data_IF_362705346079
#
_entry.id   IF_362705346079
#
_cell.length_a   1.000
_cell.length_b   1.000
_cell.length_c   1.000
_cell.angle_alpha   90.00
_cell.angle_beta   90.00
_cell.angle_gamma   90.00
#
_symmetry.space_group_name_H-M   'P 1'
#
loop_
_entity.id
_entity.type
_entity.pdbx_description
1 polymer ?
#
# COMPACT_ATOMS: atom_id res chain seq x y z
N UNK A 1 -17.66 6.88 -37.78
CA UNK A 1 -18.03 7.94 -36.60
C UNK A 1 -18.38 6.93 -35.77
N UNK A 2 -17.89 6.68 -34.93
CA UNK A 2 -18.20 5.79 -33.52
C UNK A 2 -17.06 6.89 -32.38
N UNK A 3 -18.17 7.90 -31.52
CA UNK A 3 -17.92 8.06 -30.15
C UNK A 3 -17.90 7.03 -29.11
N UNK A 4 -16.65 6.49 -28.72
CA UNK A 4 -15.93 6.02 -27.56
C UNK A 4 -15.97 7.10 -26.07
N UNK A 5 -16.94 7.08 -25.61
CA UNK A 5 -16.92 7.72 -24.34
C UNK A 5 -16.44 7.05 -23.17
N UNK A 6 -15.27 7.73 -22.16
CA UNK A 6 -14.84 7.31 -21.55
C UNK A 6 -15.61 6.97 -20.48
N UNK A 7 -15.06 6.05 -19.33
CA UNK A 7 -15.85 5.45 -18.61
C UNK A 7 -16.45 6.15 -17.55
N UNK A 8 -17.38 5.61 -16.64
CA UNK A 8 -17.62 6.72 -16.03
C UNK A 8 -17.51 7.06 -14.55
N UNK A 9 -17.43 8.48 -14.42
CA UNK A 9 -16.58 9.26 -12.97
C UNK A 9 -17.81 9.07 -12.02
N UNK A 10 -17.60 7.88 -11.17
CA UNK A 10 -18.35 7.73 -9.75
C UNK A 10 -18.38 9.35 -8.94
N UNK A 11 -19.74 10.03 -9.13
CA UNK A 11 -20.59 11.29 -9.02
C UNK A 11 -20.35 10.86 -7.40
N UNK A 12 -19.30 11.23 -6.62
CA UNK A 12 -19.55 11.54 -5.13
C UNK A 12 -20.05 12.71 -4.61
N UNK A 13 -20.99 12.98 -4.81
CA UNK A 13 -21.84 13.91 -4.41
C UNK A 13 -22.69 13.61 -3.56
N UNK A 14 -22.24 13.59 -2.46
CA UNK A 14 -22.43 13.80 -0.92
C UNK A 14 -22.23 14.47 -0.39
N UNK A 15 -23.44 15.26 0.04
CA UNK A 15 -23.02 16.75 1.13
C UNK A 15 -22.73 16.19 2.68
N UNK A 16 -21.35 16.37 2.94
CA UNK A 16 -20.41 16.17 4.10
C UNK A 16 -22.12 16.51 5.06
N UNK A 17 -22.52 15.91 6.17
CA UNK A 17 -22.84 16.07 7.32
C UNK A 17 -21.42 15.79 8.50
N UNK A 18 -20.88 16.95 8.93
CA UNK A 18 -19.97 16.83 10.04
C UNK A 18 -18.62 16.12 10.03
N UNK A 19 -17.72 16.32 10.92
CA UNK A 19 -16.12 15.49 10.65
C UNK A 19 -16.85 14.01 11.30
N UNK A 20 -16.21 12.99 10.60
CA UNK A 20 -16.24 11.69 10.78
C UNK A 20 -15.99 11.62 12.26
N UNK A 21 -17.12 10.81 12.73
CA UNK A 21 -17.17 10.82 13.98
C UNK A 21 -16.28 8.98 14.13
N UNK A 22 -14.79 9.13 14.09
CA UNK A 22 -14.39 7.88 14.18
C UNK A 22 -14.07 7.53 15.26
N UNK A 23 -14.53 7.61 16.01
CA UNK A 23 -14.29 7.07 17.93
C UNK A 23 -13.53 5.56 18.16
N UNK A 24 -12.20 6.32 17.69
CA UNK A 24 -10.93 4.84 18.58
C UNK A 24 -11.42 4.38 19.47
N UNK A 25 -11.82 3.28 19.34
CA UNK A 25 -11.83 2.40 20.51
C UNK A 25 -10.19 2.37 20.94
N UNK A 26 -9.81 1.84 22.04
CA UNK A 26 -8.56 1.20 22.64
C UNK A 26 -7.81 0.01 21.84
N UNK A 27 -8.88 -0.53 21.19
CA UNK A 27 -8.75 -1.81 20.29
C UNK A 27 -8.27 -0.99 18.85
N UNK A 28 -8.65 -0.26 18.07
CA UNK A 28 -8.47 0.37 17.24
C UNK A 28 -6.89 1.69 16.89
N UNK A 29 -6.85 1.95 18.43
CA UNK A 29 -5.56 3.14 19.07
C UNK A 29 -4.57 1.74 18.45
N UNK A 30 -4.51 0.63 19.30
CA UNK A 30 -3.43 -0.63 19.18
C UNK A 30 -3.31 -0.88 17.73
N UNK A 31 -4.46 -1.18 17.57
CA UNK A 31 -3.96 -1.38 16.04
C UNK A 31 -3.68 -0.89 14.96
N UNK A 32 -3.71 0.78 14.85
CA UNK A 32 -3.01 1.56 14.28
C UNK A 32 -1.26 2.00 14.71
N UNK A 33 -1.08 1.89 16.06
CA UNK A 33 0.26 1.35 16.88
C UNK A 33 0.97 0.16 16.06
N UNK A 34 0.14 -0.46 16.10
CA UNK A 34 0.75 -1.76 15.49
C UNK A 34 1.14 -1.84 13.86
N UNK A 35 -0.08 -1.32 13.05
CA UNK A 35 0.29 -1.17 12.10
C UNK A 35 1.60 0.11 11.72
N UNK A 36 2.16 0.98 12.37
CA UNK A 36 3.24 1.61 12.67
C UNK A 36 4.61 0.67 12.46
N UNK A 37 4.35 -0.11 13.86
CA UNK A 37 5.58 -0.60 13.84
C UNK A 37 5.93 -1.73 12.77
N UNK A 38 4.64 -2.22 12.30
CA UNK A 38 4.89 -3.35 11.25
C UNK A 38 5.82 -2.85 9.94
N UNK A 39 4.49 -1.88 9.39
CA UNK A 39 5.66 -0.82 8.38
C UNK A 39 6.92 -0.46 8.18
N UNK A 40 7.36 -0.15 10.01
CA UNK A 40 8.61 0.21 9.72
C UNK A 40 9.90 -0.84 9.57
N UNK A 41 9.39 -2.28 9.67
CA UNK A 41 10.24 -3.26 9.92
C UNK A 41 10.14 -3.28 8.04
N UNK A 42 9.44 -2.99 7.13
CA UNK A 42 8.96 -3.06 6.17
C UNK A 42 10.08 -1.74 5.01
N UNK A 43 10.53 -0.83 6.03
CA UNK A 43 11.18 0.27 4.95
C UNK A 43 10.19 1.55 5.02
N UNK A 44 8.93 1.20 5.48
CA UNK A 44 7.94 2.91 5.53
C UNK A 44 7.91 3.02 6.88
N UNK A 45 8.37 4.71 6.94
CA UNK A 45 8.32 5.41 8.04
C UNK A 45 7.52 4.90 9.42
N UNK A 46 7.99 4.99 10.30
CA UNK A 46 6.43 5.03 11.58
C UNK A 46 5.36 5.94 11.24
N UNK A 47 5.81 6.93 11.11
CA UNK A 47 4.55 8.01 10.98
C UNK A 47 3.61 7.30 9.81
N UNK A 48 4.51 6.85 8.59
CA UNK A 48 3.29 6.17 7.18
C UNK A 48 2.71 5.12 7.89
N UNK A 49 3.20 4.41 8.74
CA UNK A 49 2.50 3.32 9.05
C UNK A 49 1.26 3.34 9.62
N UNK A 50 1.32 4.75 10.46
CA UNK A 50 0.59 4.78 11.89
C UNK A 50 -1.29 5.17 10.74
N UNK A 51 -0.55 6.65 9.91
CA UNK A 51 -1.59 6.71 8.47
C UNK A 51 -2.16 5.75 8.03
N UNK A 52 -1.24 5.01 7.47
CA UNK A 52 -1.70 3.88 6.45
C UNK A 52 -3.12 2.90 7.24
N UNK A 53 -2.43 2.75 8.75
CA UNK A 53 -3.62 1.96 9.83
C UNK A 53 -4.88 2.85 9.90
N UNK A 54 -4.78 4.25 9.80
CA UNK A 54 -5.78 4.77 10.39
C UNK A 54 -6.51 5.15 8.90
N UNK A 55 -6.04 5.07 7.80
CA UNK A 55 -6.78 5.51 6.42
C UNK A 55 -8.12 3.87 6.22
N UNK A 56 -7.14 2.71 6.43
CA UNK A 56 -7.89 1.41 6.30
C UNK A 56 -8.77 0.86 7.27
N UNK A 57 -9.21 1.71 8.40
CA UNK A 57 -10.56 1.79 9.02
C UNK A 57 -11.17 3.18 9.07
N UNK A 58 -11.19 4.23 7.86
CA UNK A 58 -11.75 4.84 8.23
C UNK A 58 -12.57 4.80 7.08
N UNK A 59 -14.52 5.30 7.51
CA UNK A 59 -15.20 5.13 6.75
C UNK A 59 -15.00 5.59 5.31
N UNK A 60 -14.67 7.27 5.61
CA UNK A 60 -14.80 8.13 5.02
C UNK A 60 -13.48 8.47 4.68
N UNK A 61 -12.89 9.27 3.10
CA UNK A 61 -11.55 10.11 2.99
C UNK A 61 -11.28 11.25 4.28
N UNK A 62 -10.23 11.31 4.76
CA UNK A 62 -9.59 12.38 5.91
C UNK A 62 -8.86 13.44 5.48
N UNK A 63 -9.19 14.67 6.16
CA UNK A 63 -8.58 15.40 6.01
C UNK A 63 -7.51 15.73 6.82
N UNK A 64 -6.46 15.97 5.90
CA UNK A 64 -4.73 16.10 6.59
C UNK A 64 -5.20 16.94 8.90
N UNK A 65 -5.85 17.84 8.45
CA UNK A 65 -6.71 18.49 9.85
C UNK A 65 -7.10 17.12 10.52
N UNK A 66 -8.08 16.48 10.12
CA UNK A 66 -8.73 15.18 11.19
C UNK A 66 -7.29 13.87 11.31
N UNK A 67 -6.69 13.96 10.12
CA UNK A 67 -5.19 13.05 10.53
C UNK A 67 -4.32 13.66 11.38
N UNK A 68 -3.92 14.52 11.83
CA UNK A 68 -3.23 15.32 12.71
C UNK A 68 -3.98 15.47 13.94
N UNK A 69 -5.19 15.29 13.92
CA UNK A 69 -5.70 15.70 15.33
C UNK A 69 -5.73 14.38 15.63
N UNK A 70 -5.97 13.57 15.22
CA UNK A 70 -6.38 11.92 15.53
C UNK A 70 -5.07 10.97 15.71
N UNK A 71 -4.24 11.23 15.25
CA UNK A 71 -2.46 10.65 15.34
C UNK A 71 -1.98 11.68 16.17
N UNK A 72 -2.00 12.87 16.40
CA UNK A 72 -1.62 13.99 17.49
C UNK A 72 -0.33 14.10 16.62
N UNK A 73 0.05 14.53 15.02
CA UNK A 73 0.86 14.48 14.28
C UNK A 73 1.09 15.39 13.91
N UNK A 74 2.17 16.38 13.30
CA UNK A 74 1.92 17.83 12.65
C UNK A 74 1.69 17.45 11.11
N UNK A 75 1.10 18.40 10.20
CA UNK A 75 0.58 18.18 9.39
C UNK A 75 1.80 18.13 8.38
N UNK A 76 3.50 18.64 8.61
CA UNK A 76 4.30 18.20 7.97
C UNK A 76 4.54 17.11 7.65
N UNK A 77 4.47 16.26 8.48
CA UNK A 77 4.39 15.30 9.14
C UNK A 77 3.95 13.96 8.00
N UNK A 78 2.44 14.61 8.07
CA UNK A 78 1.16 14.07 6.83
C UNK A 78 1.84 14.14 5.18
N UNK A 79 1.99 15.01 5.37
CA UNK A 79 2.93 15.54 4.07
C UNK A 79 3.54 14.57 3.63
N UNK A 80 4.46 14.63 4.31
CA UNK A 80 5.66 14.01 3.79
C UNK A 80 5.72 12.31 4.17
N UNK A 81 4.90 11.97 5.04
CA UNK A 81 4.59 10.61 5.00
C UNK A 81 3.73 9.89 4.18
N UNK A 82 2.55 10.96 3.46
CA UNK A 82 2.12 10.67 2.54
C UNK A 82 2.90 10.58 1.07
N UNK A 83 3.88 11.08 0.94
CA UNK A 83 4.31 11.23 -0.63
C UNK A 83 5.34 9.72 -0.79
N UNK A 84 5.86 9.11 0.55
CA UNK A 84 6.15 8.10 0.16
C UNK A 84 4.95 6.71 0.02
N UNK A 85 3.91 6.94 0.79
CA UNK A 85 2.91 5.97 0.84
C UNK A 85 2.37 5.90 -0.75
N UNK A 86 1.82 7.53 -1.52
CA UNK A 86 1.39 7.16 -2.56
C UNK A 86 2.33 7.00 -3.56
N UNK A 87 3.49 7.16 -3.41
CA UNK A 87 4.67 6.75 -4.60
C UNK A 87 4.54 4.83 -4.10
N UNK A 88 4.60 4.44 -3.27
CA UNK A 88 4.03 3.14 -2.90
C UNK A 88 2.55 2.31 -3.89
N UNK A 89 1.77 3.23 -3.75
CA UNK A 89 0.48 3.18 -4.29
C UNK A 89 -0.84 2.62 -3.24
N UNK A 90 -0.12 3.30 -2.18
CA UNK A 90 -1.03 2.89 -0.41
C UNK A 90 -1.97 3.63 -0.24
N UNK A 91 -1.79 5.22 -0.73
CA UNK A 91 -2.89 5.64 -0.29
C UNK A 91 -3.00 6.70 -1.40
N UNK A 92 -4.02 7.67 -1.30
CA UNK A 92 -4.49 8.04 -2.77
C UNK A 92 -5.27 9.44 -2.34
N UNK A 93 -5.22 10.70 -2.75
CA UNK A 93 -5.48 12.19 -2.14
C UNK A 93 -6.36 12.90 -3.26
N UNK A 94 -7.29 13.24 -2.76
CA UNK A 94 -8.18 14.26 -3.98
C UNK A 94 -8.32 15.45 -2.92
N UNK A 95 -8.65 16.62 -4.20
CA UNK A 95 -9.01 18.11 -3.48
C UNK A 95 -10.50 18.00 -3.90
N UNK A 96 -11.75 18.06 -3.21
CA UNK A 96 -12.60 18.68 -2.97
C UNK A 96 -13.13 20.20 -3.57
N UNK A 97 -13.96 19.87 -4.82
CA UNK A 97 -14.08 21.00 -5.26
C UNK A 97 -15.04 22.00 -4.56
N UNK A 98 -15.96 21.27 -3.51
CA UNK A 98 -16.66 22.13 -2.41
C UNK A 98 -16.32 23.10 -1.50
N UNK A 99 -15.12 23.03 -0.86
CA UNK A 99 -14.71 23.06 0.34
C UNK A 99 -12.84 23.49 0.21
N UNK A 100 -12.51 22.99 -1.07
CA UNK A 100 -11.08 23.37 -1.03
C UNK A 100 -9.85 22.49 -0.28
N UNK A 101 -11.00 21.39 0.17
CA UNK A 101 -9.76 20.83 1.13
C UNK A 101 -9.30 19.23 0.27
N UNK A 102 -8.13 19.12 0.96
CA UNK A 102 -7.79 17.93 0.12
C UNK A 102 -7.55 16.72 1.31
N UNK A 103 -8.25 15.44 0.75
CA UNK A 103 -8.92 14.15 1.55
C UNK A 103 -7.80 13.21 1.48
N UNK A 104 -7.21 12.26 1.92
CA UNK A 104 -6.85 11.04 1.96
C UNK A 104 -7.47 9.69 2.30
N UNK A 105 -7.36 9.02 1.60
CA UNK A 105 -7.91 7.51 1.23
C UNK A 105 -6.73 6.52 1.08
N UNK A 106 -7.27 5.47 1.82
CA UNK A 106 -7.23 4.22 1.18
C UNK A 106 -7.80 3.79 -0.03
N UNK A 107 -6.88 3.35 -0.84
CA UNK A 107 -7.25 2.94 -2.60
C UNK A 107 -7.70 1.78 -2.22
N UNK A 108 -8.49 0.68 -3.21
CA UNK A 108 -8.58 -0.35 -2.81
C UNK A 108 -7.98 -1.38 -3.70
N UNK A 109 -7.42 -0.78 -4.53
CA UNK A 109 -5.76 -1.31 -5.35
C UNK A 109 -4.52 -1.78 -4.41
N UNK A 110 -4.36 -0.78 -3.14
CA UNK A 110 -3.88 -0.93 -2.63
C UNK A 110 -2.97 -2.05 -1.96
N UNK A 111 -4.28 -3.10 -1.77
CA UNK A 111 -3.46 -4.59 -1.46
C UNK A 111 -3.18 -4.93 -2.70
N UNK A 112 -3.01 -5.07 -3.60
CA UNK A 112 -2.64 -5.26 -5.10
C UNK A 112 -1.12 -4.94 -5.23
N UNK A 113 -1.31 -3.41 -4.92
CA UNK A 113 0.42 -2.80 -4.38
C UNK A 113 1.05 -3.72 -3.11
N UNK A 114 0.89 -4.21 -2.64
CA UNK A 114 1.06 -4.76 -1.43
C UNK A 114 2.34 -6.24 -1.95
N UNK A 115 0.95 -6.87 -3.16
CA UNK A 115 1.76 -7.86 -3.64
C UNK A 115 2.85 -7.11 -4.82
N UNK A 116 2.51 -6.70 -5.53
CA UNK A 116 3.18 -5.91 -6.31
C UNK A 116 4.93 -5.79 -5.93
N UNK A 117 5.06 -4.77 -4.62
CA UNK A 117 5.76 -4.73 -3.93
C UNK A 117 6.81 -5.75 -3.54
N UNK A 118 5.90 -7.35 -3.02
CA UNK A 118 6.63 -8.25 -2.43
C UNK A 118 7.57 -8.73 -3.73
N UNK A 119 6.62 -8.98 -5.60
CA UNK A 119 7.26 -9.31 -6.42
C UNK A 119 8.12 -8.48 -6.87
N UNK A 120 8.34 -7.38 -6.36
CA UNK A 120 9.57 -6.33 -7.17
C UNK A 120 10.68 -6.62 -6.17
N UNK A 121 10.39 -7.38 -4.80
CA UNK A 121 11.66 -7.02 -3.83
C UNK A 121 12.26 -8.66 -4.49
N UNK A 122 11.36 -8.98 -4.05
CA UNK A 122 12.09 -10.72 -5.11
C UNK A 122 12.72 -10.61 -6.16
N UNK A 123 12.01 -9.95 -7.09
CA UNK A 123 13.19 -9.99 -8.88
C UNK A 123 14.43 -8.79 -8.46
N UNK A 124 14.45 -8.11 -7.31
CA UNK A 124 15.57 -7.09 -6.76
C UNK A 124 16.58 -8.45 -6.02
N UNK A 125 16.11 -9.22 -5.49
CA UNK A 125 17.11 -9.82 -4.56
C UNK A 125 17.37 -11.06 -5.62
N UNK A 126 16.75 -11.58 -6.71
CA UNK A 126 16.85 -12.57 -7.86
C UNK A 126 18.36 -12.08 -8.68
N UNK A 127 18.09 -11.09 -8.67
CA UNK A 127 19.21 -10.11 -9.79
C UNK A 127 20.39 -10.32 -8.80
N UNK A 128 20.59 -9.76 -7.95
CA UNK A 128 21.69 -9.94 -6.98
C UNK A 128 22.28 -11.57 -6.73
N UNK A 129 21.28 -12.23 -6.95
CA UNK A 129 21.83 -13.71 -6.71
C UNK A 129 22.22 -13.94 -7.68
N UNK A 130 21.90 -13.93 -8.82
CA UNK A 130 22.01 -14.29 -10.68
C UNK A 130 23.83 -13.61 -10.67
N UNK A 131 24.18 -12.56 -10.00
CA UNK A 131 25.66 -11.85 -10.02
C UNK A 131 26.42 -12.48 -9.29
N UNK A 132 26.09 -13.06 -7.95
CA UNK A 132 26.76 -13.54 -7.50
C UNK A 132 27.24 -15.59 -7.95
N UNK A 133 26.05 -15.97 -8.75
CA UNK A 133 26.34 -16.80 -9.38
C UNK A 133 27.09 -17.09 -10.89
N UNK A 134 27.64 -16.07 -11.36
CA UNK A 134 28.38 -15.27 -12.13
C UNK A 134 29.58 -15.13 -11.48
N UNK A 135 29.75 -14.82 -10.28
CA UNK A 135 30.91 -14.48 -10.19
C UNK A 135 31.76 -15.86 -9.04
N UNK A 136 31.27 -17.24 -8.70
CA UNK A 136 31.46 -17.91 -8.21
C UNK A 136 31.43 -18.96 -9.09
N UNK A 137 32.89 -19.93 -8.62
CA UNK A 137 33.16 -20.94 -9.53
C UNK A 137 31.80 -22.19 -8.99
N UNK A 138 31.21 -22.74 -9.78
CA UNK A 138 30.04 -23.98 -10.14
C UNK A 138 30.83 -25.12 -8.97
N UNK A 139 31.57 -25.14 -8.40
CA UNK A 139 32.47 -26.07 -7.51
C UNK A 139 32.26 -26.12 -6.33
N UNK A 140 32.40 -24.39 -5.87
CA UNK A 140 32.08 -24.23 -4.62
C UNK A 140 31.03 -24.36 -4.30
N UNK A 141 30.94 -24.47 -2.67
CA UNK A 141 29.85 -24.69 -1.89
C UNK A 141 28.91 -23.38 -1.96
N UNK A 142 28.90 -22.08 -2.20
CA UNK A 142 29.08 -20.91 -2.36
C UNK A 142 27.59 -20.84 -3.20
N UNK A 143 28.09 -21.67 -5.01
CA UNK A 143 27.24 -21.55 -5.86
C UNK A 143 26.43 -22.30 -5.33
N UNK A 144 26.00 -23.81 -4.63
CA UNK A 144 25.03 -24.40 -4.31
C UNK A 144 24.03 -23.61 -3.38
N UNK A 145 24.64 -22.91 -2.63
CA UNK A 145 23.57 -21.87 -1.84
C UNK A 145 22.73 -20.70 -2.72
N UNK A 146 23.95 -20.38 -3.37
CA UNK A 146 22.97 -19.58 -4.88
C UNK A 146 21.93 -19.75 -5.47
N UNK A 147 22.05 -21.10 -6.08
CA UNK A 147 21.05 -22.16 -6.74
C UNK A 147 19.73 -22.18 -5.56
N UNK A 148 19.88 -22.33 -4.56
CA UNK A 148 19.19 -22.69 -3.60
C UNK A 148 17.98 -21.39 -3.43
N UNK A 149 19.47 -20.15 -3.09
CA UNK A 149 18.24 -18.91 -3.09
C UNK A 149 17.58 -18.56 -4.74
N UNK A 150 18.40 -19.07 -5.84
CA UNK A 150 17.60 -18.51 -7.02
C UNK A 150 16.20 -19.77 -7.35
N UNK A 151 16.19 -20.67 -6.49
CA UNK A 151 15.17 -21.56 -6.82
C UNK A 151 13.92 -21.00 -5.40
N UNK A 152 14.26 -20.54 -4.42
CA UNK A 152 13.25 -20.24 -3.32
C UNK A 152 12.93 -18.32 -4.40
N UNK A 153 13.55 -18.21 -4.87
CA UNK A 153 13.33 -17.06 -5.50
C UNK A 153 11.99 -17.08 -6.47
N UNK A 154 12.48 -17.98 -7.59
CA UNK A 154 11.24 -18.56 -8.27
C UNK A 154 9.92 -19.20 -7.85
N UNK A 155 10.27 -19.82 -6.77
CA UNK A 155 9.20 -20.31 -6.24
C UNK A 155 8.14 -19.46 -5.41
N UNK A 156 8.81 -18.18 -4.87
CA UNK A 156 7.73 -16.54 -4.44
C UNK A 156 7.27 -16.52 -5.43
N UNK A 157 7.95 -15.67 -6.69
CA UNK A 157 7.14 -15.67 -7.92
C UNK A 157 6.42 -16.08 -8.72
N UNK A 158 6.21 -17.53 -8.44
CA UNK A 158 4.88 -18.24 -8.48
C UNK A 158 3.78 -17.86 -7.74
N UNK A 159 4.12 -17.71 -6.34
CA UNK A 159 2.95 -17.82 -5.63
C UNK A 159 2.85 -16.43 -5.74
N UNK A 160 3.40 -14.83 -5.44
CA UNK A 160 2.96 -13.64 -5.42
C UNK A 160 1.95 -13.72 -6.89
N UNK A 161 2.62 -14.31 -8.00
CA UNK A 161 1.44 -14.29 -9.53
C UNK A 161 0.16 -14.93 -9.02
N UNK A 162 0.49 -16.64 -9.03
CA UNK A 162 -1.08 -17.06 -8.32
C UNK A 162 -1.75 -16.40 -7.45
N UNK A 163 -1.51 -15.58 -6.44
CA UNK A 163 -1.87 -15.31 -5.16
C UNK A 163 -2.87 -13.82 -5.93
N UNK A 164 -1.85 -13.34 -7.08
CA UNK A 164 -2.80 -11.89 -7.58
C UNK A 164 -4.12 -12.47 -8.62
N UNK A 165 -3.56 -13.41 -9.22
CA UNK A 165 -4.97 -13.47 -9.98
C UNK A 165 -6.62 -14.15 -9.30
N UNK A 166 -5.60 -14.99 -8.41
CA UNK A 166 -6.65 -15.15 -7.42
C UNK A 166 -7.62 -13.89 -6.76
N UNK A 167 -6.71 -13.01 -6.34
CA UNK A 167 -7.44 -11.45 -5.80
C UNK A 167 -8.31 -10.73 -7.08
N UNK A 168 -7.32 -10.92 -8.12
CA UNK A 168 -7.87 -10.25 -8.71
C UNK A 168 -9.84 -11.11 -9.50
N UNK A 169 -9.56 -12.08 -9.07
CA UNK A 169 -10.88 -12.89 -9.56
C UNK A 169 -11.92 -12.90 -8.28
N UNK A 170 -11.36 -12.46 -7.30
CA UNK A 170 -12.26 -12.62 -5.80
C UNK A 170 -12.77 -10.97 -5.82
N UNK A 171 -12.08 -9.99 -6.14
CA UNK A 171 -12.17 -8.76 -6.25
C UNK A 171 -13.06 -8.04 -7.29
N UNK A 172 -12.72 -8.52 -8.80
CA UNK A 172 -14.04 -8.56 -9.62
C UNK A 172 -15.45 -8.40 -9.34
N UNK A 173 -15.54 -9.22 -8.53
CA UNK A 173 -17.05 -10.40 -7.89
C UNK A 173 -17.51 -9.10 -6.93
N UNK A 174 -16.78 -8.31 -6.16
CA UNK A 174 -17.40 -7.29 -4.99
C UNK A 174 -17.40 -5.85 -5.54
N UNK A 175 -16.72 -5.95 -6.79
CA UNK A 175 -17.07 -4.21 -7.00
C UNK A 175 -17.66 -4.52 -8.39
N UNK A 176 -18.62 -5.42 -8.12
CA UNK A 176 -20.51 -5.48 -9.09
C UNK A 176 -21.22 -5.35 -8.16
#
# INVERSE_FOLDING_TARGET
MKNTDPPHRTNHKAARSRPADLRLTPELQRFIQHMGGYFEGSGVPRIGGLILGLLIIAHEPLSAEEIASILKISRASISTNYRVLAAAGLAERFTSHADRITYYTFPASAWEQILHMGTQRTLTFKRIIHEGLAAVPKQDIAHQRLELADDLSESLLGLYRKVLEDWQVRYSRVSR
#
